data_IF_035738523622
#
_entry.id   IF_035738523622
#
_cell.length_a   1.000
_cell.length_b   1.000
_cell.length_c   1.000
_cell.angle_alpha   90.00
_cell.angle_beta   90.00
_cell.angle_gamma   90.00
#
_symmetry.space_group_name_H-M   'P 1'
#
loop_
_entity.id
_entity.type
_entity.pdbx_description
1 polymer ?
#
# COMPACT_ATOMS: atom_id res chain seq x y z
N UNK A 1 0.21 14.58 -0.87
CA UNK A 1 0.50 14.24 -2.55
C UNK A 1 -0.44 13.29 -2.81
N UNK A 2 -0.93 13.50 -4.48
CA UNK A 2 -1.66 12.30 -4.85
C UNK A 2 -1.00 12.17 -6.26
N UNK A 3 -1.16 10.57 -7.18
CA UNK A 3 -0.78 10.32 -8.34
C UNK A 3 -0.35 11.14 -9.04
N UNK A 4 -1.09 12.33 -9.36
CA UNK A 4 -0.93 13.12 -10.28
C UNK A 4 0.60 13.77 -9.93
N UNK A 5 0.43 14.33 -9.21
CA UNK A 5 2.03 15.26 -8.37
C UNK A 5 2.89 14.61 -8.31
N UNK A 6 2.70 13.25 -8.03
CA UNK A 6 3.95 12.16 -7.64
C UNK A 6 4.28 12.42 -9.36
N UNK A 7 3.47 12.06 -10.58
CA UNK A 7 4.15 11.73 -11.52
C UNK A 7 4.85 13.19 -12.03
N UNK A 8 3.79 14.29 -11.79
CA UNK A 8 4.96 15.69 -11.78
C UNK A 8 6.35 15.82 -11.09
N UNK A 9 6.14 15.19 -10.13
CA UNK A 9 7.70 15.60 -9.29
C UNK A 9 8.56 14.40 -9.90
N UNK A 10 8.29 13.11 -10.62
CA UNK A 10 9.33 12.47 -11.13
C UNK A 10 9.41 12.79 -13.18
N UNK A 11 8.74 13.55 -13.64
CA UNK A 11 8.73 14.02 -14.40
C UNK A 11 10.23 14.29 -15.09
N UNK A 12 10.86 15.32 -14.64
CA UNK A 12 11.77 15.60 -14.64
C UNK A 12 13.66 13.99 -14.89
N UNK A 13 13.46 13.53 -13.93
CA UNK A 13 13.98 12.44 -13.37
C UNK A 13 13.72 11.51 -14.18
N UNK A 14 12.88 11.33 -15.24
CA UNK A 14 12.14 10.23 -16.28
C UNK A 14 11.98 10.47 -17.77
N UNK A 15 12.70 11.86 -17.72
CA UNK A 15 12.69 12.29 -19.15
C UNK A 15 11.72 13.19 -19.56
N UNK A 16 10.11 12.91 -19.44
CA UNK A 16 9.07 13.39 -19.78
C UNK A 16 7.85 12.79 -18.74
N UNK A 17 6.74 13.68 -19.03
CA UNK A 17 5.57 13.45 -18.05
C UNK A 17 5.26 12.08 -18.32
N UNK A 18 5.59 11.65 -19.56
CA UNK A 18 4.55 10.34 -19.95
C UNK A 18 5.04 9.23 -19.43
N UNK A 19 6.67 8.92 -19.78
CA UNK A 19 7.66 8.18 -19.51
C UNK A 19 7.25 8.14 -17.62
N UNK A 20 6.99 9.06 -16.96
CA UNK A 20 6.74 9.38 -15.78
C UNK A 20 5.39 8.58 -14.96
N UNK A 21 4.49 8.76 -16.25
CA UNK A 21 3.09 8.08 -15.63
C UNK A 21 3.22 6.98 -16.04
N UNK A 22 3.52 6.01 -17.05
CA UNK A 22 3.82 4.80 -16.90
C UNK A 22 4.88 4.32 -16.54
N UNK A 23 5.85 5.02 -15.52
CA UNK A 23 6.56 4.44 -14.95
C UNK A 23 5.63 3.67 -13.28
N UNK A 24 5.03 5.35 -13.02
CA UNK A 24 4.11 4.68 -11.65
C UNK A 24 3.25 4.01 -11.82
N UNK A 25 2.47 4.06 -13.00
CA UNK A 25 1.11 2.93 -13.44
C UNK A 25 1.70 1.52 -13.18
N UNK A 26 3.18 1.13 -13.86
CA UNK A 26 3.92 0.18 -13.98
C UNK A 26 4.41 -0.94 -12.62
N UNK A 27 4.76 0.47 -11.23
CA UNK A 27 4.84 0.02 -10.33
C UNK A 27 3.99 -0.49 -9.75
N UNK A 28 2.47 0.28 -9.79
CA UNK A 28 1.35 0.40 -8.91
C UNK A 28 0.88 -0.89 -9.02
N UNK A 29 0.45 -1.28 -10.33
CA UNK A 29 -0.05 -2.31 -10.71
C UNK A 29 0.69 -3.69 -10.66
N UNK A 30 1.89 -3.34 -11.02
CA UNK A 30 2.55 -4.82 -9.96
C UNK A 30 2.56 -5.09 -8.91
N UNK A 31 2.38 -4.07 -7.75
CA UNK A 31 2.74 -4.46 -6.55
C UNK A 31 1.16 -4.51 -6.05
N UNK A 32 -0.03 -4.09 -6.37
CA UNK A 32 -1.25 -4.56 -6.28
C UNK A 32 -1.42 -5.99 -6.86
N UNK A 33 -1.13 -6.11 -8.43
CA UNK A 33 -1.35 -7.64 -8.97
C UNK A 33 -0.46 -8.93 -7.38
N UNK A 34 0.71 -8.69 -7.48
CA UNK A 34 1.20 -9.37 -6.56
C UNK A 34 1.01 -9.58 -5.49
N UNK A 35 0.61 -8.58 -4.64
CA UNK A 35 -0.34 -8.30 -3.61
C UNK A 35 -1.45 -9.58 -3.54
N UNK A 36 -2.33 -8.96 -4.23
CA UNK A 36 -3.66 -9.53 -4.71
C UNK A 36 -3.03 -10.96 -4.74
N UNK A 37 -2.33 -11.93 -5.42
CA UNK A 37 -2.18 -12.94 -5.15
C UNK A 37 -1.51 -14.13 -4.08
N UNK A 38 -1.63 -13.34 -3.22
CA UNK A 38 -0.61 -13.43 -1.66
C UNK A 38 0.53 -13.22 -1.74
N UNK A 39 1.35 -13.37 -2.76
CA UNK A 39 2.99 -12.68 -2.96
C UNK A 39 3.23 -11.46 -2.17
N UNK A 40 4.63 -11.73 -1.32
CA UNK A 40 4.73 -10.45 -0.66
C UNK A 40 5.31 -9.64 -1.45
N UNK A 41 5.72 -8.55 -1.41
CA UNK A 41 6.51 -7.59 -2.24
C UNK A 41 7.72 -6.56 -1.46
N UNK A 42 8.95 -7.08 -1.28
CA UNK A 42 9.95 -6.28 -0.63
C UNK A 42 10.52 -5.67 -1.43
N UNK A 43 10.83 -4.33 -0.84
CA UNK A 43 11.48 -3.50 -1.39
C UNK A 43 12.51 -3.13 -0.37
N UNK A 44 14.01 -3.29 -0.67
CA UNK A 44 14.53 -3.26 0.60
C UNK A 44 15.17 -1.84 1.05
N UNK A 45 15.27 -1.05 1.91
CA UNK A 45 15.24 0.41 2.76
C UNK A 45 13.94 0.75 2.71
N UNK A 46 13.01 0.43 1.36
CA UNK A 46 11.92 1.30 1.80
C UNK A 46 10.64 0.49 2.61
N UNK A 47 10.41 -0.70 2.23
CA UNK A 47 9.01 -1.65 2.98
C UNK A 47 8.92 -2.50 2.04
N UNK A 48 7.76 -3.25 3.08
CA UNK A 48 7.27 -4.57 2.29
C UNK A 48 5.68 -4.25 2.15
N UNK A 49 5.14 -4.81 1.48
CA UNK A 49 3.97 -4.72 0.81
C UNK A 49 3.22 -6.43 1.28
N UNK A 50 2.33 -6.76 1.80
CA UNK A 50 1.49 -8.38 2.16
C UNK A 50 0.28 -8.16 1.85
N UNK A 51 -0.50 -9.41 1.69
CA UNK A 51 -1.90 -9.51 2.15
C UNK A 51 -1.69 -9.80 3.59
N UNK A 52 -3.20 -9.30 4.08
CA UNK A 52 -3.32 -9.82 5.43
C UNK A 52 -4.79 -10.05 5.85
N UNK A 53 -4.74 -11.40 6.10
CA UNK A 53 -6.24 -12.26 6.08
C UNK A 53 -6.99 -11.88 7.71
N UNK A 54 -7.80 -11.43 7.93
CA UNK A 54 -8.58 -10.94 9.09
C UNK A 54 -9.93 -12.08 8.67
N UNK A 55 -9.35 -12.97 10.36
CA UNK A 55 -10.99 -13.73 10.12
C UNK A 55 -12.48 -13.05 10.30
N UNK A 56 -13.40 -13.91 10.19
CA UNK A 56 -14.85 -13.80 10.42
C UNK A 56 -14.90 -13.64 11.67
N UNK A 57 -15.54 -12.18 12.41
CA UNK A 57 -15.48 -12.53 13.87
C UNK A 57 -16.84 -11.03 14.23
N UNK A 58 -17.47 -11.31 15.28
CA UNK A 58 -18.56 -10.80 15.91
C UNK A 58 -18.19 -9.47 16.13
N UNK A 59 -19.06 -8.39 16.18
CA UNK A 59 -18.65 -6.49 16.69
C UNK A 59 -19.59 -6.73 16.93
N UNK A 60 -19.48 -5.88 18.29
CA UNK A 60 -20.75 -4.89 18.70
C UNK A 60 -20.82 -3.24 18.15
N UNK A 61 -22.32 -3.45 17.73
CA UNK A 61 -22.02 -1.70 17.35
C UNK A 61 -22.64 -1.35 18.33
N UNK A 62 -21.52 -0.06 18.99
CA UNK A 62 -22.20 1.46 20.38
C UNK A 62 -23.05 2.03 20.26
N UNK A 63 -23.39 2.13 19.26
CA UNK A 63 -24.39 3.03 19.02
C UNK A 63 -25.78 2.24 19.28
N UNK A 64 -26.24 1.19 19.18
CA UNK A 64 -27.52 0.33 19.09
C UNK A 64 -27.06 -0.74 20.17
N UNK A 65 -25.89 -1.15 20.35
CA UNK A 65 -25.54 -2.55 21.10
C UNK A 65 -25.75 -3.77 20.36
N UNK A 66 -26.18 -3.88 19.30
CA UNK A 66 -26.44 -4.84 18.39
C UNK A 66 -25.40 -5.55 18.19
N UNK A 67 -24.93 -6.86 18.06
CA UNK A 67 -23.96 -7.77 17.63
C UNK A 67 -24.15 -7.38 16.18
N UNK A 68 -22.75 -7.37 15.34
CA UNK A 68 -22.90 -7.54 13.92
C UNK A 68 -21.94 -8.69 13.28
N UNK A 69 -22.30 -9.78 12.55
CA UNK A 69 -21.03 -10.52 12.23
C UNK A 69 -20.41 -9.21 10.91
N UNK A 70 -19.52 -9.84 11.01
CA UNK A 70 -18.34 -8.87 10.02
C UNK A 70 -17.71 -10.74 9.44
N UNK A 71 -17.38 -10.43 8.23
CA UNK A 71 -16.97 -11.35 7.44
C UNK A 71 -15.38 -11.58 7.49
N UNK A 72 -15.21 -12.54 7.23
CA UNK A 72 -13.91 -12.63 6.41
C UNK A 72 -13.10 -11.97 5.45
N UNK A 73 -12.20 -11.28 5.46
CA UNK A 73 -11.92 -10.43 4.35
C UNK A 73 -10.16 -10.62 3.86
N UNK A 74 -9.69 -9.68 3.13
CA UNK A 74 -8.23 -9.83 3.09
C UNK A 74 -7.81 -8.17 3.00
N UNK A 75 -7.12 -8.02 3.21
CA UNK A 75 -6.64 -6.40 3.27
C UNK A 75 -4.74 -5.98 2.95
N UNK A 76 -4.11 -5.10 2.39
CA UNK A 76 -3.18 -4.81 1.83
C UNK A 76 -2.67 -4.75 3.40
N UNK A 77 -1.50 -4.49 3.95
CA UNK A 77 -0.93 -4.29 4.89
C UNK A 77 0.89 -3.80 4.26
N UNK A 78 0.87 -2.90 4.66
CA UNK A 78 2.40 -2.26 4.19
C UNK A 78 3.13 -1.49 6.07
N UNK A 79 4.64 -2.45 5.62
CA UNK A 79 5.60 -2.44 6.60
C UNK A 79 7.10 -1.64 6.26
N UNK A 80 7.21 -0.39 6.45
CA UNK A 80 7.86 0.41 6.51
C UNK A 80 9.32 -0.12 6.33
N UNK A 81 10.45 0.13 5.73
CA UNK A 81 11.74 -0.61 6.19
C UNK A 81 12.57 0.17 6.82
N UNK A 82 13.87 -0.10 7.06
CA UNK A 82 14.28 0.83 8.22
C UNK A 82 14.49 2.13 8.01
N UNK A 83 15.35 2.22 6.74
CA UNK A 83 15.67 3.52 6.16
C UNK A 83 14.40 4.08 6.33
N UNK A 84 13.59 3.68 5.37
CA UNK A 84 11.97 5.13 5.36
C UNK A 84 11.47 5.32 6.81
N UNK A 85 11.47 4.25 8.22
CA UNK A 85 11.40 4.19 9.39
C UNK A 85 12.21 6.11 9.44
N UNK A 86 13.64 5.60 9.54
CA UNK A 86 14.91 6.18 9.82
C UNK A 86 14.50 7.66 9.51
N UNK A 87 13.97 7.90 8.20
CA UNK A 87 14.00 9.56 7.26
C UNK A 87 12.74 10.14 8.16
N UNK A 88 12.05 9.14 8.09
CA UNK A 88 10.39 9.86 9.04
C UNK A 88 10.64 10.34 10.37
N UNK A 89 11.58 9.69 11.13
CA UNK A 89 11.92 10.27 12.50
C UNK A 89 12.77 10.49 12.39
N UNK A 90 14.01 11.69 11.80
CA UNK A 90 14.75 12.43 11.78
C UNK A 90 16.11 11.69 12.00
N UNK A 91 16.21 10.67 11.42
CA UNK A 91 17.34 10.25 12.41
C UNK A 91 18.43 9.98 11.51
#
# INVERSE_FOLDING_TARGET
MNKRELVDALSERLGSKKAAAEAVDAILDTIQSTVAKGEKVAITGFGSFEKADRPARTARNPATGNTIQVAATSVPKFRAGADFKNLVAGK
#
